data_IF_465860138878
#
_entry.id   IF_465860138878
#
_cell.length_a   1.000
_cell.length_b   1.000
_cell.length_c   1.000
_cell.angle_alpha   90.00
_cell.angle_beta   90.00
_cell.angle_gamma   90.00
#
_symmetry.space_group_name_H-M   'P 1'
#
loop_
_entity.id
_entity.type
_entity.pdbx_description
1 polymer ?
2 polymer ?
3 water ?
#
loop_
_entity_poly.entity_id
_entity_poly.type
_entity_poly.pdbx_seq_one_letter_code
_entity_poly.pdbx_strand_id
2 'polyribonucleotide' 'GGGGUUUUUUUUUUCCCC' ?
#
# COMPACT_ATOMS: atom_id res chain seq x y z
N UNK A 37 -9.77 -28.65 1.84
CA UNK A 37 -10.04 -30.09 1.85
C UNK A 37 -11.53 -30.36 1.95
N UNK A 38 -12.23 -29.54 2.73
CA UNK A 38 -13.67 -29.70 2.91
C UNK A 38 -14.40 -29.70 1.58
N UNK A 39 -13.78 -29.08 0.57
CA UNK A 39 -14.37 -29.00 -0.76
C UNK A 39 -14.57 -30.39 -1.35
N UNK A 40 -13.47 -31.10 -1.54
CA UNK A 40 -13.51 -32.45 -2.12
C UNK A 40 -14.52 -33.33 -1.37
N UNK A 41 -14.52 -33.22 -0.04
CA UNK A 41 -15.42 -34.00 0.78
C UNK A 41 -16.88 -33.68 0.48
N UNK A 42 -17.18 -32.38 0.38
CA UNK A 42 -18.54 -31.94 0.09
C UNK A 42 -19.00 -32.41 -1.29
N UNK A 43 -18.08 -32.40 -2.26
CA UNK A 43 -18.36 -32.91 -3.59
C UNK A 43 -18.70 -34.39 -3.56
N UNK A 44 -17.83 -35.10 -2.84
CA UNK A 44 -17.82 -36.53 -2.66
C UNK A 44 -19.17 -37.00 -2.28
N UNK A 45 -19.77 -36.32 -1.33
CA UNK A 45 -21.07 -36.67 -0.91
C UNK A 45 -21.98 -36.27 -2.04
N UNK A 46 -23.19 -35.80 -1.72
CA UNK A 46 -24.09 -35.39 -2.77
C UNK A 46 -24.39 -33.91 -2.75
N UNK A 47 -23.39 -33.09 -2.50
CA UNK A 47 -23.60 -31.66 -2.46
C UNK A 47 -22.92 -30.97 -3.62
N UNK A 48 -23.72 -30.51 -4.57
CA UNK A 48 -23.20 -29.80 -5.74
C UNK A 48 -22.77 -28.39 -5.37
N UNK A 49 -21.46 -28.11 -5.44
CA UNK A 49 -20.86 -26.81 -5.16
C UNK A 49 -21.54 -25.67 -5.91
N UNK A 50 -21.84 -24.61 -5.17
CA UNK A 50 -22.53 -23.46 -5.72
C UNK A 50 -21.47 -22.53 -6.35
N UNK A 51 -21.88 -21.43 -6.96
CA UNK A 51 -20.89 -20.51 -7.55
C UNK A 51 -20.34 -19.65 -6.42
N UNK A 52 -21.16 -19.46 -5.39
CA UNK A 52 -20.76 -18.67 -4.23
C UNK A 52 -19.65 -19.36 -3.41
N UNK A 53 -19.58 -20.68 -3.50
CA UNK A 53 -18.55 -21.44 -2.78
C UNK A 53 -17.20 -21.32 -3.47
N UNK A 54 -17.22 -21.36 -4.81
CA UNK A 54 -16.03 -21.11 -5.60
C UNK A 54 -15.59 -19.66 -5.46
N UNK A 55 -16.56 -18.74 -5.40
CA UNK A 55 -16.23 -17.33 -5.26
C UNK A 55 -15.59 -17.02 -3.92
N UNK A 56 -16.18 -17.57 -2.86
CA UNK A 56 -15.61 -17.51 -1.52
C UNK A 56 -14.20 -18.03 -1.51
N UNK A 57 -14.02 -19.24 -2.04
CA UNK A 57 -12.69 -19.84 -2.11
C UNK A 57 -11.68 -18.98 -2.87
N UNK A 58 -12.07 -18.51 -4.06
CA UNK A 58 -11.18 -17.72 -4.89
C UNK A 58 -10.81 -16.43 -4.17
N UNK A 59 -11.77 -15.84 -3.47
CA UNK A 59 -11.49 -14.62 -2.71
C UNK A 59 -10.45 -14.92 -1.63
N UNK A 60 -10.66 -16.04 -0.93
CA UNK A 60 -9.74 -16.47 0.09
C UNK A 60 -8.33 -16.58 -0.46
N UNK A 61 -8.18 -17.28 -1.56
CA UNK A 61 -6.86 -17.46 -2.17
C UNK A 61 -6.26 -16.14 -2.66
N UNK A 62 -7.10 -15.21 -3.02
CA UNK A 62 -6.62 -13.93 -3.50
C UNK A 62 -6.24 -13.02 -2.37
N UNK A 63 -6.71 -13.31 -1.17
CA UNK A 63 -6.36 -12.48 -0.04
C UNK A 63 -5.16 -13.11 0.58
N UNK A 64 -5.26 -14.40 0.86
CA UNK A 64 -4.17 -15.16 1.44
C UNK A 64 -2.94 -14.97 0.61
N UNK A 65 -3.09 -14.50 -0.62
CA UNK A 65 -1.94 -14.26 -1.45
C UNK A 65 -1.79 -15.03 -2.73
N UNK A 66 -1.91 -16.34 -2.65
CA UNK A 66 -1.77 -17.24 -3.77
C UNK A 66 -2.72 -17.02 -4.95
N UNK A 67 -2.36 -16.10 -5.83
CA UNK A 67 -3.16 -15.76 -6.99
C UNK A 67 -3.29 -16.82 -8.05
N UNK A 68 -2.20 -17.46 -8.38
CA UNK A 68 -2.20 -18.44 -9.45
C UNK A 68 -3.04 -19.67 -9.10
N UNK A 69 -3.14 -19.99 -7.81
CA UNK A 69 -4.01 -21.08 -7.39
C UNK A 69 -5.47 -20.65 -7.49
N UNK A 70 -5.71 -19.35 -7.31
CA UNK A 70 -7.05 -18.81 -7.47
C UNK A 70 -7.48 -18.95 -8.94
N UNK A 71 -6.59 -18.53 -9.84
CA UNK A 71 -6.82 -18.71 -11.27
C UNK A 71 -7.13 -20.18 -11.57
N UNK A 72 -6.34 -21.07 -10.98
CA UNK A 72 -6.55 -22.50 -11.20
C UNK A 72 -7.93 -22.96 -10.74
N UNK A 73 -8.41 -22.43 -9.62
CA UNK A 73 -9.76 -22.74 -9.15
C UNK A 73 -10.82 -22.25 -10.16
N UNK A 74 -10.56 -21.08 -10.73
CA UNK A 74 -11.39 -20.49 -11.78
C UNK A 74 -11.53 -21.43 -12.98
N UNK A 75 -10.39 -21.96 -13.44
CA UNK A 75 -10.42 -22.85 -14.60
C UNK A 75 -11.11 -24.18 -14.24
N UNK A 76 -10.85 -24.68 -13.04
CA UNK A 76 -11.50 -25.88 -12.55
C UNK A 76 -13.03 -25.76 -12.58
N UNK A 77 -13.55 -24.63 -12.09
CA UNK A 77 -15.00 -24.45 -12.05
C UNK A 77 -15.58 -24.25 -13.44
N UNK A 78 -14.91 -23.44 -14.28
CA UNK A 78 -15.30 -23.32 -15.66
C UNK A 78 -15.43 -24.69 -16.30
N UNK A 79 -14.47 -25.55 -15.98
CA UNK A 79 -14.44 -26.92 -16.50
C UNK A 79 -15.64 -27.73 -16.02
N UNK A 80 -15.91 -27.68 -14.73
CA UNK A 80 -16.99 -28.48 -14.15
C UNK A 80 -18.38 -28.04 -14.60
N UNK A 81 -18.45 -27.03 -15.46
CA UNK A 81 -19.74 -26.54 -15.94
C UNK A 81 -20.44 -25.60 -14.99
N UNK A 82 -19.74 -25.18 -13.93
CA UNK A 82 -20.24 -24.09 -13.11
C UNK A 82 -19.79 -22.79 -13.75
N UNK A 83 -20.74 -21.94 -14.15
CA UNK A 83 -20.45 -20.67 -14.80
C UNK A 83 -19.95 -19.60 -13.82
N UNK A 84 -18.71 -19.11 -13.99
CA UNK A 84 -18.27 -17.92 -13.26
C UNK A 84 -19.25 -16.78 -13.44
N UNK A 85 -19.52 -15.99 -12.38
CA UNK A 85 -20.51 -14.92 -12.50
C UNK A 85 -19.77 -13.61 -12.45
N UNK A 86 -20.52 -12.51 -12.33
CA UNK A 86 -19.88 -11.20 -12.31
C UNK A 86 -19.05 -11.05 -11.02
N UNK A 87 -19.49 -11.68 -9.94
CA UNK A 87 -18.71 -11.65 -8.69
C UNK A 87 -17.39 -12.41 -8.83
N UNK A 88 -17.40 -13.53 -9.53
CA UNK A 88 -16.17 -14.27 -9.80
C UNK A 88 -15.15 -13.39 -10.52
N UNK A 89 -15.61 -12.80 -11.63
CA UNK A 89 -14.78 -11.86 -12.36
C UNK A 89 -14.28 -10.70 -11.49
N UNK A 90 -15.17 -9.99 -10.79
CA UNK A 90 -14.73 -8.89 -9.91
C UNK A 90 -13.66 -9.31 -8.89
N UNK A 91 -13.87 -10.46 -8.29
CA UNK A 91 -12.94 -11.00 -7.31
C UNK A 91 -11.55 -11.18 -7.88
N UNK A 92 -11.47 -11.98 -8.94
CA UNK A 92 -10.19 -12.20 -9.63
C UNK A 92 -9.56 -10.92 -10.14
N UNK A 93 -10.38 -10.03 -10.68
CA UNK A 93 -9.92 -8.77 -11.20
C UNK A 93 -9.25 -7.94 -10.09
N UNK A 94 -9.92 -7.86 -8.94
CA UNK A 94 -9.38 -7.14 -7.77
C UNK A 94 -8.05 -7.72 -7.34
N UNK A 95 -8.04 -9.04 -7.16
CA UNK A 95 -6.81 -9.74 -6.77
C UNK A 95 -5.65 -9.58 -7.74
N UNK A 96 -5.94 -9.49 -9.03
CA UNK A 96 -4.92 -9.26 -10.05
C UNK A 96 -4.42 -7.83 -10.03
N UNK A 97 -5.31 -6.87 -9.78
CA UNK A 97 -4.85 -5.49 -9.61
C UNK A 97 -3.90 -5.38 -8.41
N UNK A 98 -4.24 -6.07 -7.32
CA UNK A 98 -3.47 -5.94 -6.08
C UNK A 98 -2.24 -6.87 -6.01
N UNK A 99 -2.05 -7.67 -7.06
CA UNK A 99 -0.81 -8.42 -7.25
C UNK A 99 0.07 -7.69 -8.25
N UNK A 100 -0.37 -6.50 -8.66
CA UNK A 100 0.39 -5.72 -9.62
C UNK A 100 0.09 -6.08 -11.07
N UNK A 101 -0.55 -7.23 -11.26
CA UNK A 101 -0.88 -7.74 -12.59
C UNK A 101 -2.07 -7.04 -13.21
N UNK A 102 -1.99 -5.72 -13.40
CA UNK A 102 -3.08 -4.93 -13.94
C UNK A 102 -3.59 -5.43 -15.30
N UNK A 103 -2.69 -5.49 -16.25
CA UNK A 103 -3.03 -5.85 -17.61
C UNK A 103 -3.74 -7.21 -17.69
N UNK A 104 -3.38 -8.16 -16.84
CA UNK A 104 -4.13 -9.41 -16.78
C UNK A 104 -5.57 -9.17 -16.30
N UNK A 105 -5.74 -8.19 -15.41
CA UNK A 105 -7.07 -7.90 -14.87
C UNK A 105 -7.90 -7.40 -16.03
N UNK A 106 -7.26 -6.59 -16.87
CA UNK A 106 -7.95 -6.03 -18.04
C UNK A 106 -8.26 -7.09 -19.10
N UNK A 107 -7.37 -8.09 -19.24
CA UNK A 107 -7.68 -9.27 -20.05
C UNK A 107 -8.98 -9.93 -19.56
N UNK A 108 -9.09 -10.13 -18.24
CA UNK A 108 -10.28 -10.74 -17.69
C UNK A 108 -11.53 -9.90 -17.93
N UNK A 109 -11.39 -8.59 -17.80
CA UNK A 109 -12.48 -7.67 -18.07
C UNK A 109 -12.99 -7.84 -19.53
N UNK A 110 -12.04 -7.86 -20.46
CA UNK A 110 -12.33 -8.16 -21.86
C UNK A 110 -13.12 -9.45 -22.02
N UNK A 111 -12.59 -10.51 -21.43
CA UNK A 111 -13.20 -11.82 -21.47
C UNK A 111 -14.64 -11.85 -20.94
N UNK A 112 -14.88 -11.16 -19.81
CA UNK A 112 -16.22 -11.18 -19.22
C UNK A 112 -17.17 -10.46 -20.13
N UNK A 113 -16.71 -9.36 -20.75
CA UNK A 113 -17.57 -8.66 -21.71
C UNK A 113 -17.90 -9.55 -22.95
N UNK A 114 -16.90 -10.31 -23.41
CA UNK A 114 -17.08 -11.26 -24.52
C UNK A 114 -18.18 -12.28 -24.25
N UNK A 115 -18.21 -12.79 -23.03
CA UNK A 115 -19.18 -13.78 -22.57
C UNK A 115 -20.58 -13.21 -22.36
N UNK A 116 -20.74 -11.91 -22.44
CA UNK A 116 -22.04 -11.30 -22.10
C UNK A 116 -22.26 -11.10 -20.60
N UNK A 117 -21.26 -11.48 -19.79
CA UNK A 117 -21.28 -11.24 -18.35
C UNK A 117 -20.97 -9.77 -18.05
N UNK A 118 -22.02 -8.95 -17.99
CA UNK A 118 -21.91 -7.49 -17.92
C UNK A 118 -21.22 -6.97 -16.67
N UNK A 119 -20.13 -6.22 -16.87
CA UNK A 119 -19.45 -5.54 -15.76
C UNK A 119 -20.43 -4.62 -15.04
N UNK A 120 -20.34 -4.58 -13.71
CA UNK A 120 -21.31 -3.81 -12.94
C UNK A 120 -20.58 -2.68 -12.22
N UNK A 121 -21.29 -1.96 -11.36
CA UNK A 121 -20.69 -0.81 -10.69
C UNK A 121 -19.46 -1.27 -9.87
N UNK A 122 -19.52 -2.45 -9.28
CA UNK A 122 -18.33 -2.98 -8.59
C UNK A 122 -17.15 -3.29 -9.53
N UNK A 123 -17.41 -3.91 -10.68
CA UNK A 123 -16.33 -4.15 -11.67
C UNK A 123 -15.55 -2.85 -11.94
N UNK A 124 -16.29 -1.83 -12.32
CA UNK A 124 -15.72 -0.52 -12.63
C UNK A 124 -15.04 0.13 -11.43
N UNK A 125 -15.60 -0.04 -10.23
CA UNK A 125 -14.99 0.51 -9.03
C UNK A 125 -13.63 -0.11 -8.81
N UNK A 126 -13.58 -1.42 -8.99
CA UNK A 126 -12.36 -2.18 -8.82
C UNK A 126 -11.27 -1.73 -9.77
N UNK A 127 -11.65 -1.62 -11.03
CA UNK A 127 -10.72 -1.21 -12.07
C UNK A 127 -10.30 0.24 -11.93
N UNK A 128 -11.21 1.11 -11.56
CA UNK A 128 -10.88 2.51 -11.34
C UNK A 128 -9.84 2.60 -10.22
N UNK A 129 -10.06 1.85 -9.16
CA UNK A 129 -9.09 1.84 -8.07
C UNK A 129 -7.74 1.32 -8.54
N UNK A 130 -7.77 0.20 -9.26
CA UNK A 130 -6.55 -0.41 -9.78
C UNK A 130 -5.72 0.52 -10.66
N UNK A 131 -6.41 1.30 -11.49
CA UNK A 131 -5.75 2.24 -12.40
C UNK A 131 -5.19 3.43 -11.64
N UNK A 132 -5.95 3.97 -10.70
CA UNK A 132 -5.44 5.06 -9.88
C UNK A 132 -4.16 4.65 -9.16
N UNK A 133 -4.15 3.43 -8.63
CA UNK A 133 -3.00 2.96 -7.85
C UNK A 133 -1.83 2.47 -8.69
N UNK A 134 -2.03 2.38 -10.00
CA UNK A 134 -0.95 2.04 -10.91
C UNK A 134 -0.53 3.28 -11.70
N UNK A 135 -0.86 4.45 -11.15
CA UNK A 135 -0.50 5.72 -11.78
C UNK A 135 -1.10 5.99 -13.14
N UNK A 136 -2.37 5.61 -13.31
CA UNK A 136 -3.05 5.81 -14.60
C UNK A 136 -4.35 6.49 -14.35
N UNK A 137 -4.30 7.60 -13.64
CA UNK A 137 -5.49 8.34 -13.25
C UNK A 137 -6.34 8.71 -14.47
N UNK A 138 -5.69 9.00 -15.59
CA UNK A 138 -6.41 9.42 -16.79
C UNK A 138 -7.29 8.29 -17.33
N UNK A 139 -6.73 7.10 -17.42
CA UNK A 139 -7.48 5.89 -17.76
C UNK A 139 -8.62 5.61 -16.77
N UNK A 140 -8.40 5.99 -15.50
CA UNK A 140 -9.41 5.80 -14.47
C UNK A 140 -10.58 6.69 -14.76
N UNK A 141 -10.26 7.95 -15.08
CA UNK A 141 -11.31 8.89 -15.46
C UNK A 141 -12.02 8.42 -16.72
N UNK A 142 -11.28 7.71 -17.58
CA UNK A 142 -11.92 7.12 -18.75
C UNK A 142 -13.01 6.13 -18.35
N UNK A 143 -12.64 5.17 -17.49
CA UNK A 143 -13.61 4.18 -17.04
C UNK A 143 -14.78 4.84 -16.32
N UNK A 144 -14.49 5.88 -15.56
CA UNK A 144 -15.54 6.64 -14.90
C UNK A 144 -16.57 7.20 -15.93
N UNK A 145 -16.08 7.91 -16.95
CA UNK A 145 -16.97 8.31 -18.08
C UNK A 145 -17.82 7.16 -18.67
N UNK A 146 -17.11 6.09 -18.99
CA UNK A 146 -17.70 4.93 -19.64
C UNK A 146 -18.82 4.26 -18.85
N UNK A 147 -18.67 4.14 -17.52
CA UNK A 147 -19.71 3.45 -16.77
C UNK A 147 -21.01 4.26 -16.87
N UNK A 148 -20.90 5.57 -16.86
CA UNK A 148 -22.10 6.40 -17.00
C UNK A 148 -22.68 6.16 -18.38
N UNK A 149 -21.81 6.10 -19.38
CA UNK A 149 -22.25 5.84 -20.74
C UNK A 149 -23.02 4.53 -20.81
N UNK A 150 -22.79 3.62 -19.88
CA UNK A 150 -23.47 2.33 -19.95
C UNK A 150 -24.64 2.22 -18.99
N UNK A 151 -25.09 3.35 -18.45
CA UNK A 151 -26.28 3.38 -17.63
C UNK A 151 -25.99 2.94 -16.20
N UNK A 152 -24.73 2.70 -15.91
CA UNK A 152 -24.28 2.42 -14.56
C UNK A 152 -24.03 3.70 -13.76
N UNK A 153 -24.81 3.94 -12.72
CA UNK A 153 -24.59 5.12 -11.89
C UNK A 153 -23.42 4.88 -10.93
N UNK A 154 -22.43 5.79 -10.93
CA UNK A 154 -21.38 5.75 -9.90
C UNK A 154 -21.98 5.82 -8.51
N UNK A 155 -21.50 5.04 -7.55
CA UNK A 155 -22.07 5.14 -6.21
C UNK A 155 -21.09 5.84 -5.28
N UNK A 156 -21.34 5.75 -3.98
CA UNK A 156 -20.50 6.45 -3.03
C UNK A 156 -19.08 5.86 -3.08
N UNK A 157 -18.95 4.57 -3.35
CA UNK A 157 -17.61 3.97 -3.44
C UNK A 157 -16.84 4.46 -4.65
N UNK A 158 -17.51 4.62 -5.80
CA UNK A 158 -16.87 5.19 -6.99
C UNK A 158 -16.26 6.54 -6.68
N UNK A 159 -17.10 7.40 -6.11
CA UNK A 159 -16.66 8.72 -5.76
C UNK A 159 -15.52 8.71 -4.75
N UNK A 160 -15.62 7.89 -3.71
CA UNK A 160 -14.54 7.82 -2.70
C UNK A 160 -13.23 7.41 -3.34
N UNK A 161 -13.33 6.39 -4.18
CA UNK A 161 -12.19 5.87 -4.94
C UNK A 161 -11.52 6.95 -5.79
N UNK A 162 -12.32 7.74 -6.48
CA UNK A 162 -11.76 8.79 -7.36
C UNK A 162 -11.25 10.00 -6.57
N UNK A 163 -11.95 10.37 -5.51
CA UNK A 163 -11.47 11.45 -4.67
C UNK A 163 -10.09 11.07 -4.09
N UNK A 164 -9.92 9.79 -3.73
CA UNK A 164 -8.61 9.33 -3.26
C UNK A 164 -7.55 9.34 -4.34
N UNK A 165 -7.82 8.75 -5.51
CA UNK A 165 -6.88 8.81 -6.62
C UNK A 165 -6.47 10.25 -6.95
N UNK A 166 -7.46 11.12 -7.02
CA UNK A 166 -7.25 12.53 -7.29
C UNK A 166 -6.30 13.16 -6.27
N UNK A 167 -6.63 13.07 -4.98
CA UNK A 167 -5.75 13.59 -3.95
C UNK A 167 -4.32 13.07 -4.08
N UNK A 168 -4.16 11.75 -4.16
CA UNK A 168 -2.82 11.16 -4.25
C UNK A 168 -2.08 11.57 -5.52
N UNK A 169 -2.80 12.08 -6.52
CA UNK A 169 -2.13 12.60 -7.70
C UNK A 169 -1.84 14.09 -7.61
N UNK A 170 -2.05 14.69 -6.44
CA UNK A 170 -1.75 16.09 -6.25
C UNK A 170 -2.94 16.99 -6.57
N UNK A 171 -3.94 16.42 -7.19
CA UNK A 171 -5.11 17.16 -7.59
C UNK A 171 -6.18 17.35 -6.52
N UNK A 172 -5.83 18.00 -5.43
CA UNK A 172 -6.79 18.22 -4.38
C UNK A 172 -7.96 18.90 -4.95
N UNK A 173 -7.65 19.84 -5.82
CA UNK A 173 -8.59 20.66 -6.54
C UNK A 173 -9.72 19.87 -7.14
N UNK A 174 -9.37 18.92 -7.96
CA UNK A 174 -10.36 18.11 -8.60
C UNK A 174 -11.13 17.28 -7.62
N UNK A 175 -10.44 16.82 -6.58
CA UNK A 175 -11.07 15.96 -5.58
C UNK A 175 -12.23 16.70 -4.92
N UNK A 176 -11.99 17.93 -4.48
CA UNK A 176 -13.07 18.70 -3.88
C UNK A 176 -14.18 18.95 -4.88
N UNK A 177 -13.82 19.18 -6.15
CA UNK A 177 -14.83 19.34 -7.20
C UNK A 177 -15.75 18.12 -7.15
N UNK A 178 -15.15 16.94 -7.21
CA UNK A 178 -15.91 15.69 -7.14
C UNK A 178 -16.77 15.59 -5.90
N UNK A 179 -16.26 16.11 -4.80
CA UNK A 179 -17.02 16.08 -3.57
C UNK A 179 -18.29 16.90 -3.68
N UNK A 180 -18.21 18.00 -4.43
CA UNK A 180 -19.39 18.79 -4.72
C UNK A 180 -20.32 18.04 -5.67
N UNK A 181 -19.71 17.42 -6.68
CA UNK A 181 -20.46 16.67 -7.68
C UNK A 181 -21.30 15.55 -7.08
N UNK A 182 -20.80 14.88 -6.03
CA UNK A 182 -21.53 13.72 -5.50
C UNK A 182 -22.73 14.18 -4.68
N UNK A 183 -22.60 15.32 -4.04
CA UNK A 183 -23.71 15.90 -3.31
C UNK A 183 -24.77 16.41 -4.29
N UNK A 184 -24.30 16.98 -5.40
CA UNK A 184 -25.20 17.40 -6.48
C UNK A 184 -26.05 16.21 -6.95
N UNK A 185 -25.46 15.00 -6.95
CA UNK A 185 -26.13 13.78 -7.42
C UNK A 185 -27.02 13.11 -6.39
N UNK A 186 -27.07 13.63 -5.17
CA UNK A 186 -27.84 12.99 -4.13
C UNK A 186 -27.13 11.85 -3.41
N UNK A 187 -25.87 11.63 -3.74
CA UNK A 187 -25.08 10.60 -3.05
C UNK A 187 -24.52 11.18 -1.77
N UNK A 188 -24.85 10.53 -0.65
CA UNK A 188 -24.47 10.96 0.70
C UNK A 188 -23.04 10.55 1.09
N UNK A 189 -22.15 11.54 1.21
CA UNK A 189 -20.79 11.37 1.76
C UNK A 189 -20.80 10.53 3.03
N UNK A 190 -19.91 9.57 3.17
CA UNK A 190 -19.87 8.80 4.39
C UNK A 190 -18.56 9.06 5.10
N UNK A 191 -18.30 8.25 6.12
CA UNK A 191 -17.11 8.40 6.92
C UNK A 191 -15.87 8.25 6.06
N UNK A 192 -15.94 7.39 5.04
CA UNK A 192 -14.78 7.16 4.21
C UNK A 192 -14.54 8.40 3.35
N UNK A 193 -15.61 9.04 2.88
CA UNK A 193 -15.47 10.28 2.09
C UNK A 193 -14.69 11.34 2.88
N UNK A 194 -15.14 11.57 4.11
CA UNK A 194 -14.52 12.58 4.95
C UNK A 194 -13.10 12.18 5.33
N UNK A 195 -12.88 10.92 5.66
CA UNK A 195 -11.54 10.43 5.99
C UNK A 195 -10.55 10.62 4.84
N UNK A 196 -11.03 10.32 3.64
CA UNK A 196 -10.25 10.49 2.42
C UNK A 196 -9.85 11.95 2.25
N UNK A 197 -10.81 12.86 2.38
CA UNK A 197 -10.47 14.28 2.16
C UNK A 197 -9.62 14.88 3.31
N UNK A 198 -9.93 14.54 4.56
CA UNK A 198 -9.09 14.93 5.71
C UNK A 198 -7.65 14.56 5.43
N UNK A 199 -7.45 13.34 4.92
CA UNK A 199 -6.11 12.90 4.57
C UNK A 199 -5.47 13.67 3.43
N UNK A 200 -6.22 13.91 2.34
CA UNK A 200 -5.67 14.64 1.21
C UNK A 200 -5.23 16.03 1.62
N UNK A 201 -6.05 16.65 2.47
CA UNK A 201 -5.80 17.99 2.98
C UNK A 201 -4.57 18.01 3.89
N UNK A 202 -4.44 17.00 4.73
CA UNK A 202 -3.24 16.87 5.55
C UNK A 202 -2.02 16.76 4.65
N UNK A 203 -2.08 15.83 3.71
CA UNK A 203 -0.94 15.58 2.85
C UNK A 203 -0.55 16.80 2.01
N UNK A 204 -1.50 17.69 1.72
CA UNK A 204 -1.16 18.88 0.93
C UNK A 204 -0.65 20.04 1.80
N UNK A 205 -0.69 19.87 3.12
CA UNK A 205 -0.17 20.86 4.05
C UNK A 205 -1.26 21.63 4.77
N UNK A 206 -2.50 21.34 4.41
CA UNK A 206 -3.63 22.15 4.83
C UNK A 206 -4.28 21.59 6.09
N UNK A 207 -3.47 21.52 7.14
CA UNK A 207 -3.91 20.94 8.40
C UNK A 207 -5.15 21.61 8.97
N UNK A 208 -5.24 22.93 8.79
CA UNK A 208 -6.34 23.71 9.32
C UNK A 208 -7.64 23.35 8.64
N UNK A 209 -7.57 23.18 7.33
CA UNK A 209 -8.71 22.71 6.56
C UNK A 209 -9.16 21.33 7.03
N UNK A 210 -8.20 20.41 7.22
CA UNK A 210 -8.54 19.05 7.61
C UNK A 210 -9.28 19.09 8.92
N UNK A 211 -8.80 19.94 9.80
CA UNK A 211 -9.43 20.07 11.10
C UNK A 211 -10.85 20.64 10.97
N UNK A 212 -10.99 21.70 10.19
CA UNK A 212 -12.32 22.29 10.01
C UNK A 212 -13.29 21.27 9.40
N UNK A 213 -12.78 20.46 8.48
CA UNK A 213 -13.57 19.40 7.85
C UNK A 213 -13.98 18.33 8.85
N UNK A 214 -13.08 18.02 9.79
CA UNK A 214 -13.39 17.11 10.89
C UNK A 214 -14.57 17.66 11.71
N UNK A 215 -14.49 18.94 12.05
CA UNK A 215 -15.60 19.57 12.75
C UNK A 215 -16.89 19.45 11.93
N UNK A 216 -16.80 19.70 10.62
CA UNK A 216 -17.99 19.61 9.78
C UNK A 216 -18.60 18.21 9.81
N UNK A 217 -17.77 17.18 9.71
CA UNK A 217 -18.31 15.83 9.70
C UNK A 217 -18.95 15.49 11.03
N UNK A 218 -18.44 16.07 12.12
CA UNK A 218 -19.07 15.78 13.40
C UNK A 218 -20.45 16.48 13.49
N UNK A 219 -20.52 17.73 13.01
CA UNK A 219 -21.78 18.48 13.02
C UNK A 219 -22.87 17.83 12.17
N UNK A 220 -22.55 16.67 11.65
CA UNK A 220 -23.49 15.96 10.84
C UNK A 220 -23.54 14.63 11.49
N UNK A 221 -24.39 13.78 10.98
CA UNK A 221 -24.55 12.48 11.57
C UNK A 221 -23.41 11.53 11.33
N UNK A 222 -22.28 12.04 10.87
CA UNK A 222 -21.15 11.19 10.60
C UNK A 222 -20.21 11.12 11.79
N UNK A 223 -20.16 9.97 12.44
CA UNK A 223 -19.30 9.82 13.58
C UNK A 223 -17.91 9.43 13.15
N UNK A 224 -16.91 10.22 13.51
CA UNK A 224 -15.57 9.82 13.12
C UNK A 224 -15.22 8.51 13.73
N UNK A 225 -14.21 7.86 13.20
CA UNK A 225 -13.75 6.56 13.69
C UNK A 225 -12.27 6.50 13.95
N UNK A 226 -11.72 5.32 14.10
CA UNK A 226 -10.31 5.18 14.36
C UNK A 226 -9.50 5.74 13.24
N UNK A 227 -10.00 5.63 12.03
CA UNK A 227 -9.29 6.12 10.87
C UNK A 227 -9.23 7.64 10.82
N UNK A 228 -10.31 8.31 11.15
CA UNK A 228 -10.33 9.76 11.18
C UNK A 228 -9.29 10.29 12.11
N UNK A 229 -9.28 9.76 13.30
CA UNK A 229 -8.32 10.17 14.34
C UNK A 229 -6.90 9.78 13.97
N UNK A 230 -6.68 8.53 13.57
CA UNK A 230 -5.38 8.14 13.03
C UNK A 230 -4.83 9.08 11.94
N UNK A 231 -5.72 9.54 11.09
CA UNK A 231 -5.33 10.38 9.95
C UNK A 231 -4.93 11.75 10.47
N UNK A 232 -5.77 12.28 11.35
CA UNK A 232 -5.47 13.56 11.96
C UNK A 232 -4.18 13.51 12.77
N UNK A 233 -3.98 12.42 13.50
CA UNK A 233 -2.81 12.26 14.35
C UNK A 233 -1.57 12.24 13.47
N UNK A 234 -1.64 11.50 12.37
CA UNK A 234 -0.51 11.47 11.44
C UNK A 234 -0.24 12.85 10.88
N UNK A 235 -1.31 13.55 10.51
CA UNK A 235 -1.16 14.90 10.00
C UNK A 235 -0.50 15.83 11.00
N UNK A 236 -0.86 15.72 12.28
CA UNK A 236 -0.23 16.58 13.29
C UNK A 236 1.23 16.22 13.50
N UNK A 237 1.53 14.93 13.58
CA UNK A 237 2.93 14.51 13.69
C UNK A 237 3.79 14.99 12.53
N UNK A 238 3.33 14.82 11.29
CA UNK A 238 4.10 15.24 10.12
C UNK A 238 4.41 16.75 10.15
N UNK A 239 3.47 17.54 10.69
CA UNK A 239 3.67 18.99 10.76
C UNK A 239 4.40 19.43 12.05
N UNK A 240 4.97 18.48 12.79
CA UNK A 240 5.79 18.80 13.94
C UNK A 240 5.05 19.15 15.22
N UNK A 241 3.76 18.85 15.24
CA UNK A 241 2.91 19.21 16.37
C UNK A 241 2.55 17.95 17.13
N UNK A 242 3.58 17.28 17.63
CA UNK A 242 3.45 15.99 18.26
C UNK A 242 2.58 16.04 19.51
N UNK A 243 2.63 17.14 20.25
CA UNK A 243 1.84 17.21 21.47
C UNK A 243 0.36 17.38 21.15
N UNK A 244 0.05 18.05 20.03
CA UNK A 244 -1.34 18.10 19.60
C UNK A 244 -1.83 16.71 19.19
N UNK A 245 -0.94 15.95 18.56
CA UNK A 245 -1.24 14.58 18.19
C UNK A 245 -1.51 13.73 19.44
N UNK A 246 -0.68 13.88 20.46
CA UNK A 246 -0.87 13.11 21.70
C UNK A 246 -2.17 13.53 22.41
N UNK A 247 -2.44 14.83 22.41
CA UNK A 247 -3.72 15.35 22.90
C UNK A 247 -4.88 14.67 22.22
N UNK A 248 -4.83 14.62 20.88
CA UNK A 248 -5.88 14.02 20.09
C UNK A 248 -6.01 12.53 20.40
N UNK A 249 -4.89 11.88 20.65
CA UNK A 249 -4.89 10.48 21.05
C UNK A 249 -5.69 10.31 22.36
N UNK A 250 -5.42 11.19 23.32
CA UNK A 250 -6.17 11.18 24.58
C UNK A 250 -7.66 11.37 24.30
N UNK A 251 -7.98 12.35 23.46
CA UNK A 251 -9.38 12.64 23.15
C UNK A 251 -10.13 11.45 22.47
N UNK A 252 -9.44 10.69 21.62
CA UNK A 252 -10.11 9.54 20.98
C UNK A 252 -10.32 8.45 22.01
N UNK A 253 -9.37 8.30 22.94
CA UNK A 253 -9.55 7.31 23.98
C UNK A 253 -10.73 7.68 24.88
N UNK A 254 -10.79 8.96 25.26
CA UNK A 254 -11.90 9.49 26.05
C UNK A 254 -13.25 9.27 25.37
N UNK A 255 -13.32 9.62 24.09
CA UNK A 255 -14.57 9.54 23.31
C UNK A 255 -15.00 8.10 23.00
N UNK A 256 -14.32 7.12 23.57
CA UNK A 256 -14.72 5.73 23.41
C UNK A 256 -14.21 5.06 22.15
N UNK A 257 -13.32 5.73 21.44
CA UNK A 257 -12.80 5.17 20.20
C UNK A 257 -11.47 4.50 20.45
N UNK A 258 -11.51 3.17 20.50
CA UNK A 258 -10.34 2.36 20.80
C UNK A 258 -9.23 2.51 19.78
N UNK A 259 -8.08 2.97 20.20
CA UNK A 259 -6.94 3.10 19.32
C UNK A 259 -6.49 1.75 18.88
N UNK A 260 -6.04 1.58 17.66
CA UNK A 260 -5.60 0.31 17.18
C UNK A 260 -4.15 0.30 16.89
N UNK A 261 -3.68 -0.73 16.23
CA UNK A 261 -2.29 -0.84 15.92
C UNK A 261 -1.75 0.28 15.07
N UNK A 262 -2.57 0.77 14.18
CA UNK A 262 -2.16 1.85 13.32
C UNK A 262 -1.97 3.10 14.17
N UNK A 263 -2.86 3.35 15.10
CA UNK A 263 -2.75 4.50 15.96
C UNK A 263 -1.37 4.56 16.59
N UNK A 264 -0.95 3.45 17.16
CA UNK A 264 0.31 3.32 17.86
C UNK A 264 1.51 3.35 16.91
N UNK A 265 1.43 2.66 15.77
CA UNK A 265 2.48 2.83 14.74
C UNK A 265 2.68 4.30 14.36
N UNK A 266 1.59 5.03 14.32
CA UNK A 266 1.64 6.43 13.89
C UNK A 266 2.32 7.29 14.95
N UNK A 267 1.94 7.08 16.20
CA UNK A 267 2.58 7.84 17.28
C UNK A 267 4.05 7.43 17.43
N UNK A 268 4.34 6.15 17.28
CA UNK A 268 5.72 5.67 17.33
C UNK A 268 6.63 6.28 16.25
N UNK A 269 6.13 6.34 15.02
CA UNK A 269 6.87 7.01 13.93
C UNK A 269 7.04 8.50 14.22
N UNK A 270 5.97 9.13 14.71
CA UNK A 270 6.06 10.52 15.13
C UNK A 270 7.15 10.76 16.16
N UNK A 271 7.25 9.89 17.17
CA UNK A 271 8.26 10.06 18.21
C UNK A 271 9.66 9.79 17.67
N UNK A 272 9.83 8.73 16.88
CA UNK A 272 11.14 8.45 16.27
C UNK A 272 11.63 9.63 15.41
N UNK A 273 10.73 10.15 14.59
CA UNK A 273 11.05 11.28 13.70
C UNK A 273 11.39 12.54 14.51
N UNK A 274 10.65 12.78 15.58
CA UNK A 274 10.95 13.91 16.45
C UNK A 274 12.27 13.73 17.23
N UNK A 275 12.87 12.55 17.15
CA UNK A 275 14.16 12.29 17.75
C UNK A 275 14.02 11.77 19.19
N UNK A 276 12.81 11.39 19.55
CA UNK A 276 12.52 10.88 20.88
C UNK A 276 12.37 9.37 20.89
N UNK A 277 13.43 8.62 20.58
CA UNK A 277 13.30 7.18 20.46
C UNK A 277 13.01 6.44 21.79
N UNK A 278 13.49 6.98 22.91
CA UNK A 278 13.19 6.39 24.22
C UNK A 278 11.70 6.35 24.39
N UNK A 279 11.06 7.50 24.19
CA UNK A 279 9.62 7.58 24.29
C UNK A 279 8.91 6.62 23.34
N UNK A 280 9.49 6.38 22.17
CA UNK A 280 8.86 5.51 21.17
C UNK A 280 8.92 4.05 21.61
N UNK A 281 10.06 3.65 22.18
CA UNK A 281 10.17 2.31 22.74
C UNK A 281 9.25 2.15 23.95
N UNK A 282 9.10 3.22 24.72
CA UNK A 282 8.11 3.24 25.78
C UNK A 282 6.70 3.00 25.26
N UNK A 283 6.30 3.70 24.20
CA UNK A 283 4.98 3.49 23.62
C UNK A 283 4.83 2.07 23.08
N UNK A 284 5.93 1.52 22.61
CA UNK A 284 5.95 0.17 22.10
C UNK A 284 5.61 -0.79 23.23
N UNK A 285 6.35 -0.73 24.32
CA UNK A 285 6.04 -1.54 25.50
C UNK A 285 4.59 -1.34 25.87
N UNK A 286 4.18 -0.08 25.96
CA UNK A 286 2.84 0.31 26.40
C UNK A 286 1.71 -0.32 25.59
N UNK A 287 1.85 -0.36 24.26
CA UNK A 287 0.86 -1.00 23.41
C UNK A 287 0.85 -2.50 23.71
N UNK A 288 2.02 -3.11 23.92
CA UNK A 288 1.98 -4.52 24.29
C UNK A 288 1.17 -4.73 25.58
N UNK A 289 1.37 -3.83 26.54
CA UNK A 289 0.64 -3.89 27.80
C UNK A 289 -0.86 -3.58 27.67
N UNK A 290 -1.24 -2.81 26.65
CA UNK A 290 -2.65 -2.48 26.42
C UNK A 290 -3.36 -3.57 25.61
N UNK A 291 -2.65 -4.65 25.31
CA UNK A 291 -3.24 -5.71 24.52
C UNK A 291 -3.22 -5.46 23.02
N UNK A 292 -2.49 -4.43 22.59
CA UNK A 292 -2.33 -4.19 21.16
C UNK A 292 -1.11 -4.99 20.73
N UNK A 293 -1.27 -5.79 19.69
CA UNK A 293 -0.18 -6.61 19.20
C UNK A 293 0.56 -5.93 18.03
N UNK A 294 1.82 -5.54 18.26
CA UNK A 294 2.70 -4.97 17.24
C UNK A 294 2.62 -5.77 15.95
N UNK A 295 2.59 -5.10 14.79
CA UNK A 295 2.71 -5.84 13.54
C UNK A 295 4.02 -5.52 12.85
N UNK A 296 4.13 -5.92 11.58
CA UNK A 296 5.39 -5.78 10.85
C UNK A 296 5.78 -4.31 10.70
N UNK A 297 4.79 -3.43 10.58
CA UNK A 297 5.02 -1.98 10.50
C UNK A 297 5.53 -1.40 11.82
N UNK A 298 5.07 -1.92 12.94
CA UNK A 298 5.59 -1.51 14.25
C UNK A 298 7.09 -1.72 14.28
N UNK A 299 7.49 -2.92 13.88
CA UNK A 299 8.89 -3.31 13.90
C UNK A 299 9.71 -2.56 12.87
N UNK A 300 9.22 -2.45 11.64
CA UNK A 300 9.90 -1.62 10.64
C UNK A 300 10.07 -0.17 11.08
N UNK A 301 9.07 0.37 11.73
CA UNK A 301 9.10 1.75 12.15
C UNK A 301 10.19 1.93 13.21
N UNK A 302 10.19 1.06 14.21
CA UNK A 302 11.29 1.06 15.20
C UNK A 302 12.67 0.83 14.62
N UNK A 303 12.79 -0.14 13.71
CA UNK A 303 14.06 -0.41 13.05
C UNK A 303 14.55 0.80 12.28
N UNK A 304 13.62 1.50 11.63
CA UNK A 304 13.95 2.75 10.92
C UNK A 304 14.47 3.80 11.89
N UNK A 305 13.74 4.01 12.99
CA UNK A 305 14.15 5.02 13.95
C UNK A 305 15.55 4.75 14.52
N UNK A 306 15.78 3.50 14.90
CA UNK A 306 17.08 3.09 15.46
C UNK A 306 18.23 3.14 14.46
N UNK A 307 17.98 2.69 13.22
CA UNK A 307 18.95 2.87 12.14
C UNK A 307 19.31 4.33 11.89
N UNK A 308 18.30 5.18 11.87
CA UNK A 308 18.48 6.59 11.56
C UNK A 308 19.28 7.25 12.67
N UNK A 309 19.04 6.81 13.91
CA UNK A 309 19.84 7.30 15.02
C UNK A 309 21.28 6.70 15.04
N UNK A 310 21.52 5.65 14.28
CA UNK A 310 22.85 5.07 14.26
C UNK A 310 22.95 3.92 15.25
N UNK A 311 21.86 3.61 15.95
CA UNK A 311 21.85 2.48 16.90
C UNK A 311 21.58 1.17 16.16
N UNK A 312 22.53 0.76 15.33
CA UNK A 312 22.30 -0.33 14.40
C UNK A 312 22.19 -1.64 15.16
N UNK A 313 22.77 -1.67 16.36
CA UNK A 313 22.68 -2.84 17.22
C UNK A 313 21.26 -3.09 17.65
N UNK A 314 20.72 -2.17 18.43
CA UNK A 314 19.33 -2.28 18.87
C UNK A 314 18.38 -2.61 17.71
N UNK A 315 18.70 -2.08 16.53
CA UNK A 315 17.87 -2.30 15.35
C UNK A 315 17.94 -3.77 14.94
N UNK A 316 19.15 -4.29 14.79
CA UNK A 316 19.33 -5.71 14.48
C UNK A 316 18.68 -6.61 15.55
N UNK A 317 18.80 -6.18 16.82
CA UNK A 317 18.17 -6.86 17.95
C UNK A 317 16.66 -6.99 17.67
N UNK A 318 16.00 -5.89 17.29
CA UNK A 318 14.56 -5.92 17.05
C UNK A 318 14.21 -6.76 15.80
N UNK A 319 15.12 -6.78 14.85
CA UNK A 319 14.92 -7.61 13.66
C UNK A 319 14.83 -9.09 14.05
N UNK A 320 15.78 -9.52 14.85
CA UNK A 320 15.81 -10.89 15.30
C UNK A 320 14.63 -11.17 16.20
N UNK A 321 14.32 -10.24 17.08
CA UNK A 321 13.17 -10.40 17.97
C UNK A 321 11.86 -10.59 17.20
N UNK A 322 11.62 -9.78 16.18
CA UNK A 322 10.39 -9.91 15.40
C UNK A 322 10.35 -11.27 14.72
N UNK A 323 11.47 -11.72 14.19
CA UNK A 323 11.42 -13.04 13.59
C UNK A 323 11.10 -14.08 14.68
N UNK A 324 11.68 -13.89 15.86
CA UNK A 324 11.50 -14.80 17.00
C UNK A 324 10.03 -14.86 17.43
N UNK A 325 9.41 -13.69 17.62
CA UNK A 325 8.00 -13.63 18.03
C UNK A 325 7.10 -13.98 16.85
N UNK A 326 7.71 -14.44 15.76
CA UNK A 326 6.95 -14.84 14.60
C UNK A 326 6.22 -13.68 13.95
N UNK A 327 6.98 -12.70 13.48
CA UNK A 327 6.43 -11.64 12.63
C UNK A 327 7.36 -11.52 11.46
N UNK A 328 6.88 -11.91 10.29
CA UNK A 328 7.72 -12.06 9.10
C UNK A 328 8.20 -10.71 8.56
N UNK A 329 9.51 -10.47 8.62
CA UNK A 329 10.07 -9.29 7.96
C UNK A 329 9.65 -9.26 6.50
N UNK A 330 9.16 -8.12 6.03
CA UNK A 330 8.84 -7.99 4.62
C UNK A 330 9.97 -7.29 3.88
N UNK A 331 9.64 -6.77 2.71
CA UNK A 331 10.59 -6.08 1.86
C UNK A 331 11.04 -4.75 2.51
N UNK A 332 10.15 -4.12 3.26
CA UNK A 332 10.47 -2.85 3.91
C UNK A 332 11.46 -3.07 5.04
N UNK A 333 11.33 -4.18 5.76
CA UNK A 333 12.29 -4.47 6.82
C UNK A 333 13.70 -4.48 6.26
N UNK A 334 13.89 -5.31 5.23
CA UNK A 334 15.21 -5.46 4.64
C UNK A 334 15.70 -4.17 3.96
N UNK A 335 14.82 -3.51 3.19
CA UNK A 335 15.16 -2.19 2.63
C UNK A 335 15.67 -1.23 3.74
N UNK A 336 14.91 -1.13 4.83
CA UNK A 336 15.25 -0.27 5.96
C UNK A 336 16.63 -0.58 6.56
N UNK A 337 16.89 -1.85 6.81
CA UNK A 337 18.15 -2.29 7.33
C UNK A 337 19.31 -2.07 6.36
N UNK A 338 19.07 -2.32 5.09
CA UNK A 338 20.07 -2.18 4.04
C UNK A 338 20.48 -0.72 3.91
N UNK A 339 19.49 0.16 3.84
CA UNK A 339 19.76 1.59 3.80
C UNK A 339 20.49 2.06 5.06
N UNK A 340 20.13 1.51 6.22
CA UNK A 340 20.83 1.84 7.44
C UNK A 340 22.31 1.46 7.38
N UNK A 341 22.57 0.28 6.82
CA UNK A 341 23.93 -0.20 6.74
C UNK A 341 24.77 0.56 5.70
N UNK A 342 24.22 0.78 4.49
CA UNK A 342 24.87 1.64 3.47
C UNK A 342 25.18 3.03 4.01
N UNK A 343 24.17 3.69 4.58
CA UNK A 343 24.39 5.00 5.19
C UNK A 343 25.48 4.98 6.26
N UNK A 344 25.60 3.89 7.02
CA UNK A 344 26.72 3.79 7.96
C UNK A 344 28.06 3.46 7.25
N UNK A 345 28.01 3.06 5.99
CA UNK A 345 29.24 2.71 5.29
C UNK A 345 29.63 1.26 5.53
N UNK A 346 28.65 0.47 5.95
CA UNK A 346 28.88 -0.95 6.16
C UNK A 346 28.33 -1.70 4.95
N UNK A 347 28.91 -1.42 3.82
CA UNK A 347 28.48 -1.98 2.56
C UNK A 347 28.39 -3.48 2.53
N UNK A 348 29.39 -4.11 3.09
CA UNK A 348 29.42 -5.55 3.11
C UNK A 348 28.23 -6.12 3.83
N UNK A 349 27.93 -5.59 5.00
CA UNK A 349 26.84 -6.07 5.76
C UNK A 349 25.57 -5.88 5.03
N UNK A 350 25.46 -4.75 4.36
CA UNK A 350 24.27 -4.43 3.62
C UNK A 350 24.03 -5.42 2.52
N UNK A 351 25.04 -5.64 1.72
CA UNK A 351 24.93 -6.56 0.63
C UNK A 351 24.54 -7.92 1.14
N UNK A 352 25.12 -8.27 2.26
CA UNK A 352 24.82 -9.54 2.86
C UNK A 352 23.34 -9.68 3.14
N UNK A 353 22.71 -8.65 3.68
CA UNK A 353 21.32 -8.73 4.02
C UNK A 353 20.52 -8.80 2.76
N UNK A 354 21.05 -8.28 1.68
CA UNK A 354 20.36 -8.41 0.41
C UNK A 354 20.29 -9.88 0.00
N UNK A 355 21.40 -10.57 0.20
CA UNK A 355 21.51 -11.99 -0.14
C UNK A 355 20.60 -12.82 0.76
N UNK A 356 20.76 -12.68 2.07
CA UNK A 356 19.87 -13.35 3.02
C UNK A 356 18.41 -13.07 2.69
N UNK A 357 18.15 -11.85 2.25
CA UNK A 357 16.81 -11.41 1.86
C UNK A 357 16.24 -12.27 0.76
N UNK A 358 17.00 -12.38 -0.34
CA UNK A 358 16.60 -13.23 -1.45
C UNK A 358 16.45 -14.70 -1.04
N UNK A 359 17.42 -15.20 -0.27
CA UNK A 359 17.43 -16.58 0.19
C UNK A 359 16.24 -16.96 1.06
N UNK A 360 15.65 -15.97 1.74
CA UNK A 360 14.44 -16.19 2.52
C UNK A 360 13.20 -16.05 1.65
N UNK A 361 13.40 -16.03 0.33
CA UNK A 361 12.29 -15.88 -0.58
C UNK A 361 11.74 -14.47 -0.67
N UNK A 362 12.29 -13.54 0.09
CA UNK A 362 11.78 -12.17 0.04
C UNK A 362 12.14 -11.49 -1.29
N UNK A 363 11.11 -11.11 -2.03
CA UNK A 363 11.31 -10.46 -3.32
C UNK A 363 11.67 -8.99 -3.18
N UNK A 364 12.84 -8.59 -3.71
CA UNK A 364 13.20 -7.18 -3.76
C UNK A 364 12.21 -6.36 -4.58
N UNK A 365 12.33 -5.03 -4.46
CA UNK A 365 11.53 -4.11 -5.26
C UNK A 365 12.44 -2.97 -5.71
N UNK A 366 11.84 -1.98 -6.36
CA UNK A 366 12.61 -0.86 -6.91
C UNK A 366 13.32 -0.09 -5.78
N UNK A 367 12.72 -0.09 -4.59
CA UNK A 367 13.32 0.56 -3.43
C UNK A 367 14.63 -0.13 -3.02
N UNK A 368 14.57 -1.44 -2.85
CA UNK A 368 15.78 -2.24 -2.58
C UNK A 368 16.91 -1.86 -3.53
N UNK A 369 16.57 -1.86 -4.83
CA UNK A 369 17.57 -1.65 -5.87
C UNK A 369 18.06 -0.21 -5.93
N UNK A 370 17.18 0.77 -5.78
CA UNK A 370 17.64 2.16 -5.69
C UNK A 370 18.57 2.37 -4.54
N UNK A 371 18.28 1.70 -3.43
CA UNK A 371 19.10 1.81 -2.22
C UNK A 371 20.49 1.23 -2.39
N UNK A 372 20.55 0.00 -2.86
CA UNK A 372 21.87 -0.60 -3.07
C UNK A 372 22.59 0.08 -4.22
N UNK A 373 21.89 0.41 -5.29
CA UNK A 373 22.49 1.11 -6.42
C UNK A 373 23.12 2.39 -5.91
N UNK A 374 22.35 3.17 -5.19
CA UNK A 374 22.85 4.40 -4.61
C UNK A 374 24.12 4.14 -3.80
N UNK A 375 24.04 3.20 -2.87
CA UNK A 375 25.15 2.93 -1.97
C UNK A 375 26.41 2.44 -2.65
N UNK A 376 26.25 1.53 -3.59
CA UNK A 376 27.34 1.05 -4.43
C UNK A 376 27.96 2.22 -5.16
N UNK A 377 27.11 3.09 -5.68
CA UNK A 377 27.54 4.20 -6.52
C UNK A 377 28.36 5.19 -5.73
N UNK A 378 27.92 5.48 -4.51
CA UNK A 378 28.70 6.34 -3.61
C UNK A 378 30.07 5.72 -3.35
N UNK A 379 30.12 4.39 -3.39
CA UNK A 379 31.34 3.64 -3.06
C UNK A 379 32.29 3.45 -4.23
N UNK A 380 32.03 4.15 -5.33
CA UNK A 380 32.79 3.94 -6.53
C UNK A 380 32.71 2.50 -7.00
N UNK A 381 31.57 1.86 -6.79
CA UNK A 381 31.39 0.50 -7.28
C UNK A 381 30.33 0.50 -8.39
N UNK A 382 30.42 1.53 -9.22
CA UNK A 382 29.55 1.77 -10.38
C UNK A 382 29.28 0.56 -11.27
N UNK A 383 30.31 -0.27 -11.49
CA UNK A 383 30.14 -1.49 -12.26
C UNK A 383 29.05 -2.37 -11.65
N UNK A 384 29.28 -2.82 -10.43
CA UNK A 384 28.32 -3.65 -9.75
C UNK A 384 26.98 -2.95 -9.80
N UNK A 385 26.96 -1.67 -9.52
CA UNK A 385 25.70 -0.94 -9.54
C UNK A 385 24.95 -1.19 -10.84
N UNK A 386 25.67 -1.04 -11.94
CA UNK A 386 25.13 -1.29 -13.26
C UNK A 386 24.59 -2.70 -13.37
N UNK A 387 25.36 -3.65 -12.81
CA UNK A 387 24.95 -5.04 -12.78
C UNK A 387 23.63 -5.19 -12.00
N UNK A 388 23.50 -4.42 -10.93
CA UNK A 388 22.28 -4.42 -10.13
C UNK A 388 21.10 -3.92 -10.95
N UNK A 389 21.34 -2.91 -11.78
CA UNK A 389 20.30 -2.44 -12.68
C UNK A 389 19.92 -3.51 -13.71
N UNK A 390 20.94 -4.17 -14.27
CA UNK A 390 20.73 -5.30 -15.20
C UNK A 390 19.80 -6.35 -14.59
N UNK A 391 20.19 -6.87 -13.43
CA UNK A 391 19.38 -7.85 -12.70
C UNK A 391 17.97 -7.35 -12.46
N UNK A 392 17.87 -6.10 -12.01
CA UNK A 392 16.61 -5.44 -11.72
C UNK A 392 15.66 -5.52 -12.91
N UNK A 393 16.20 -5.19 -14.08
CA UNK A 393 15.43 -5.24 -15.31
C UNK A 393 15.10 -6.70 -15.66
N UNK A 394 16.02 -7.61 -15.32
CA UNK A 394 15.88 -9.02 -15.68
C UNK A 394 14.87 -9.80 -14.84
N UNK A 395 14.58 -9.33 -13.63
CA UNK A 395 13.63 -10.05 -12.77
C UNK A 395 12.20 -9.55 -13.01
N UNK A 396 12.08 -8.34 -13.56
CA UNK A 396 10.77 -7.80 -13.91
C UNK A 396 10.35 -6.63 -13.04
N UNK A 397 11.34 -5.83 -12.64
CA UNK A 397 11.11 -4.67 -11.78
C UNK A 397 11.34 -3.36 -12.52
N UNK A 398 10.34 -2.49 -12.55
CA UNK A 398 10.42 -1.17 -13.21
C UNK A 398 11.48 -0.30 -12.55
N UNK A 399 12.33 0.39 -13.40
CA UNK A 399 13.40 1.16 -12.75
C UNK A 399 13.12 2.47 -12.03
N UNK A 400 12.05 3.17 -12.38
CA UNK A 400 11.72 4.43 -11.71
C UNK A 400 12.78 5.55 -11.80
N UNK A 401 12.29 6.78 -11.70
CA UNK A 401 13.08 8.00 -11.81
C UNK A 401 14.40 8.06 -11.07
N UNK A 402 14.36 7.74 -9.81
CA UNK A 402 15.54 7.79 -8.95
C UNK A 402 16.63 6.83 -9.47
N UNK A 403 16.23 5.63 -9.88
CA UNK A 403 17.18 4.70 -10.49
C UNK A 403 17.85 5.35 -11.67
N UNK A 404 17.02 5.87 -12.59
CA UNK A 404 17.55 6.54 -13.79
C UNK A 404 18.56 7.65 -13.46
N UNK A 405 18.12 8.62 -12.68
CA UNK A 405 18.97 9.72 -12.22
C UNK A 405 20.28 9.20 -11.65
N UNK A 406 20.18 8.15 -10.83
CA UNK A 406 21.31 7.64 -10.07
C UNK A 406 22.36 7.00 -10.95
N UNK A 407 21.93 6.09 -11.82
CA UNK A 407 22.86 5.43 -12.73
C UNK A 407 23.43 6.41 -13.77
N UNK A 408 22.65 7.43 -14.13
CA UNK A 408 23.17 8.49 -14.99
C UNK A 408 24.31 9.21 -14.30
N UNK A 409 24.05 9.65 -13.07
CA UNK A 409 25.06 10.27 -12.23
C UNK A 409 26.32 9.44 -12.16
N UNK A 410 26.16 8.17 -11.87
CA UNK A 410 27.34 7.33 -11.65
C UNK A 410 28.10 7.09 -12.94
N UNK A 411 27.36 6.85 -14.02
CA UNK A 411 27.94 6.76 -15.37
C UNK A 411 28.76 7.98 -15.68
N UNK A 412 28.25 9.15 -15.29
CA UNK A 412 28.93 10.42 -15.51
C UNK A 412 30.26 10.48 -14.77
N UNK A 413 30.23 10.77 -13.49
CA UNK A 413 31.45 10.84 -12.74
C UNK A 413 31.98 9.45 -12.83
N UNK A 414 32.75 9.16 -13.86
CA UNK A 414 33.27 7.83 -14.00
C UNK A 414 34.59 7.74 -14.77
N UNK A 415 34.67 8.33 -15.96
CA UNK A 415 33.59 9.07 -16.57
C UNK A 415 33.33 8.59 -17.97
N UNK A 416 32.23 7.90 -18.18
CA UNK A 416 31.85 7.34 -19.48
C UNK A 416 30.54 8.01 -19.90
N UNK A 417 30.60 9.09 -20.69
CA UNK A 417 29.37 9.83 -20.94
C UNK A 417 28.50 9.28 -22.09
N UNK A 418 29.14 8.71 -23.12
CA UNK A 418 28.39 8.03 -24.17
C UNK A 418 27.72 6.80 -23.57
N UNK A 419 28.38 6.19 -22.59
CA UNK A 419 27.86 5.01 -21.93
C UNK A 419 26.53 5.30 -21.24
N UNK A 420 26.39 6.53 -20.73
CA UNK A 420 25.17 6.94 -20.04
C UNK A 420 24.06 7.25 -21.04
N UNK A 421 24.41 7.93 -22.13
CA UNK A 421 23.45 8.30 -23.15
C UNK A 421 22.76 7.07 -23.72
N UNK A 422 23.52 5.99 -23.89
CA UNK A 422 22.99 4.75 -24.43
C UNK A 422 22.15 4.00 -23.41
N UNK A 423 22.41 4.24 -22.14
CA UNK A 423 21.68 3.58 -21.06
C UNK A 423 20.25 4.12 -20.95
N UNK A 424 20.08 5.38 -21.35
CA UNK A 424 18.76 6.01 -21.30
C UNK A 424 17.94 5.67 -22.54
#
# INVERSE_FOLDING_TARGET
ALLDETPLPPGSRLDVRAYTTVLHALSRAGRYERALELFAELRRQGVAPTVVTYNTLIDGLCKAGKLDEALKLFEEMVEKGIKPDVVTYNTLIDGLCKAGKLDEALKLFEEMVEKGIKPDVVTYNTLIDGLCKAGKLDEALKLFEEMVEKGIKPDVVTYNTLIDGLCKAGKLDEALKLFEEMVEKGIKPDVVTYNTLIDGLCKAGKLDEALKLFEEMVEKGIKPDVVTYNTLIDGLCKAGKLDEALKLFEEMVEKGIKPDVVTYNTLIDGLCKAGKLDEALKLFEEMVEKGIKPDVVTYNTLIDGLCKAGKLDEALKLFEEMVEKGIKPDVVTYNTLIDGLCKAGKLDEALKLFEEMVEKGIKPDVVTYNTLIDGLCKAGKLDEALKLFEEMVEKGIKPDELTYRRVVESYCRAKRFEEARGFLSEVSETDLDFDKKALEAYIEDAQFGRLEHHHHHHHH
#
